data_IF_169084270402
#
_entry.id   IF_169084270402
#
_cell.length_a   1.000
_cell.length_b   1.000
_cell.length_c   1.000
_cell.angle_alpha   90.00
_cell.angle_beta   90.00
_cell.angle_gamma   90.00
#
_symmetry.space_group_name_H-M   'P 1'
#
loop_
_entity.id
_entity.type
_entity.pdbx_description
1 polymer ?
#
# COMPACT_ATOMS: atom_id res chain seq x y z
N UNK A 1 5.53 31.79 -15.41
CA UNK A 1 6.07 30.94 -14.42
C UNK A 1 4.81 30.42 -13.67
N UNK A 2 4.91 29.27 -13.55
CA UNK A 2 3.83 28.87 -12.33
C UNK A 2 4.61 28.21 -10.80
N UNK A 3 3.92 28.52 -10.06
CA UNK A 3 4.34 28.75 -8.66
C UNK A 3 3.30 27.99 -7.95
N UNK A 4 3.02 27.12 -8.76
CA UNK A 4 1.87 26.68 -7.85
C UNK A 4 2.40 24.88 -6.96
N UNK A 5 2.49 24.75 -5.96
CA UNK A 5 3.32 24.26 -4.77
C UNK A 5 2.71 22.62 -5.05
N UNK A 6 1.82 22.57 -6.04
CA UNK A 6 1.09 21.10 -5.73
C UNK A 6 2.16 20.03 -5.60
N UNK A 7 3.09 19.91 -5.56
CA UNK A 7 4.48 18.55 -5.81
C UNK A 7 4.94 18.73 -4.33
N UNK A 8 4.88 19.86 -3.33
CA UNK A 8 4.82 19.99 -2.02
C UNK A 8 3.96 19.67 -1.25
N UNK A 9 2.42 20.21 -1.54
CA UNK A 9 1.67 19.87 -0.83
C UNK A 9 1.12 18.09 -0.92
N UNK A 10 1.82 17.45 -2.33
CA UNK A 10 1.60 16.14 -2.22
C UNK A 10 2.78 15.63 -1.38
N UNK A 11 3.90 15.50 -1.50
CA UNK A 11 4.87 15.34 -0.34
C UNK A 11 4.56 15.15 1.11
N UNK A 12 3.92 16.11 1.48
CA UNK A 12 3.86 16.52 2.72
C UNK A 12 2.57 15.60 3.29
N UNK A 13 1.50 15.52 2.22
CA UNK A 13 0.28 14.64 2.68
C UNK A 13 1.11 13.21 2.75
N UNK A 14 2.13 13.13 1.90
CA UNK A 14 2.40 11.30 1.89
C UNK A 14 3.19 11.42 2.92
N UNK A 15 3.93 12.00 3.38
CA UNK A 15 4.73 12.50 5.10
C UNK A 15 3.83 12.04 5.81
N UNK A 16 2.70 12.90 6.41
CA UNK A 16 1.86 12.75 6.75
C UNK A 16 1.22 11.58 7.47
N UNK A 17 0.46 11.30 6.23
CA UNK A 17 -0.04 9.47 5.83
C UNK A 17 1.34 8.69 6.20
N UNK A 18 2.34 8.50 6.51
CA UNK A 18 3.86 7.84 6.41
C UNK A 18 3.40 7.71 8.17
N UNK A 19 3.34 9.04 8.69
CA UNK A 19 3.57 9.21 10.18
C UNK A 19 2.47 8.56 11.03
N UNK A 20 1.56 8.56 10.33
CA UNK A 20 0.61 8.42 11.09
C UNK A 20 0.48 6.48 10.97
N UNK A 21 0.67 6.30 9.61
CA UNK A 21 0.45 4.35 9.89
C UNK A 21 1.65 3.95 10.30
N UNK A 22 2.80 4.54 10.71
CA UNK A 22 3.68 3.83 11.17
C UNK A 22 3.67 3.61 12.50
N UNK A 23 3.22 4.59 13.37
CA UNK A 23 2.43 4.59 14.62
C UNK A 23 1.23 3.92 14.91
N UNK A 24 0.39 3.58 13.59
CA UNK A 24 -0.62 2.70 14.20
C UNK A 24 -0.40 1.04 13.76
N UNK A 25 0.36 0.47 12.77
CA UNK A 25 1.08 -0.48 12.55
C UNK A 25 1.69 -0.97 13.41
N UNK A 26 2.70 0.01 13.92
CA UNK A 26 4.17 -0.84 14.34
C UNK A 26 3.60 -1.58 15.75
N UNK A 27 2.67 -1.95 16.43
CA UNK A 27 2.18 -3.10 17.36
C UNK A 27 1.57 -4.00 16.74
N UNK A 28 1.30 -3.97 15.30
CA UNK A 28 1.22 -5.32 14.52
C UNK A 28 2.26 -6.08 14.31
N UNK A 29 3.43 -4.92 14.35
CA UNK A 29 4.95 -5.76 13.61
C UNK A 29 4.73 -5.15 11.84
N UNK A 30 4.07 -4.83 12.00
CA UNK A 30 4.48 -4.27 10.02
C UNK A 30 5.09 -2.75 10.25
N UNK A 31 5.99 -2.92 9.42
CA UNK A 31 6.92 -1.78 9.01
C UNK A 31 6.44 -0.51 8.44
N UNK A 32 7.46 0.65 8.13
CA UNK A 32 6.91 1.52 7.51
C UNK A 32 7.37 1.58 5.74
N UNK A 33 6.91 2.38 5.29
CA UNK A 33 7.38 1.96 3.86
C UNK A 33 6.42 1.94 3.03
N UNK A 34 5.49 1.71 3.21
CA UNK A 34 4.35 1.04 2.47
C UNK A 34 3.81 -0.66 2.67
N UNK A 35 4.43 -1.20 3.81
CA UNK A 35 4.23 -2.70 3.84
C UNK A 35 2.78 -3.14 3.92
N UNK A 36 1.64 -2.10 4.18
CA UNK A 36 0.63 -2.26 4.66
C UNK A 36 -0.37 -2.29 2.96
N UNK A 37 0.27 -1.92 1.81
CA UNK A 37 -0.45 -1.89 0.61
C UNK A 37 0.11 -3.23 -0.10
N UNK A 38 1.20 -3.59 0.60
CA UNK A 38 1.47 -5.24 -0.45
C UNK A 38 0.53 -6.06 0.84
N UNK A 39 0.39 -6.16 2.04
CA UNK A 39 -0.51 -7.03 2.66
C UNK A 39 -1.75 -6.87 2.21
N UNK A 40 -2.41 -5.65 1.98
CA UNK A 40 -3.80 -5.16 1.48
C UNK A 40 -4.30 -5.84 0.00
N UNK A 41 -2.95 -6.13 -1.14
CA UNK A 41 -3.51 -6.12 -1.68
C UNK A 41 -2.88 -8.48 -2.22
N UNK A 42 -2.08 -8.68 -0.90
CA UNK A 42 -1.74 -9.91 -1.01
C UNK A 42 -3.13 -10.45 -0.55
N UNK A 43 -4.01 -10.11 0.49
CA UNK A 43 -5.43 -10.40 1.23
C UNK A 43 -6.76 -10.28 -0.29
N UNK A 44 -6.36 -9.25 -0.82
CA UNK A 44 -7.61 -9.15 -2.01
C UNK A 44 -7.17 -10.35 -3.22
N UNK A 45 -5.99 -10.92 -3.39
CA UNK A 45 -5.67 -11.70 -4.68
C UNK A 45 -4.24 -12.48 -4.26
N UNK A 46 -5.04 -13.67 -2.87
CA UNK A 46 -3.80 -14.89 -2.92
C UNK A 46 -3.34 -15.57 -3.85
N UNK A 47 -1.72 -15.50 -3.73
CA UNK A 47 -1.37 -16.33 -4.79
C UNK A 47 -0.58 -15.49 -6.22
N UNK A 48 -0.70 -14.32 -5.83
CA UNK A 48 -0.36 -13.02 -6.77
C UNK A 48 1.44 -13.05 -6.55
N UNK A 49 1.72 -12.95 -7.34
CA UNK A 49 3.48 -13.29 -7.92
C UNK A 49 3.96 -11.78 -7.49
N UNK A 50 5.40 -11.72 -7.26
CA UNK A 50 6.01 -10.88 -6.83
C UNK A 50 6.01 -9.54 -7.40
N UNK A 51 6.00 -9.96 -9.09
CA UNK A 51 6.46 -9.37 -10.28
C UNK A 51 4.99 -8.27 -10.33
N UNK A 52 3.67 -9.37 -10.53
CA UNK A 52 2.42 -8.33 -10.09
C UNK A 52 2.18 -7.22 -8.87
N UNK A 53 2.77 -7.54 -7.52
CA UNK A 53 2.49 -7.00 -6.49
C UNK A 53 3.84 -5.79 -6.93
N UNK A 54 5.23 -5.38 -7.31
CA UNK A 54 5.77 -4.73 -8.04
C UNK A 54 5.06 -3.80 -9.16
N UNK A 55 4.28 -4.30 -10.22
CA UNK A 55 3.62 -3.69 -11.16
C UNK A 55 2.80 -2.89 -10.86
N UNK A 56 1.84 -3.49 -9.61
CA UNK A 56 0.52 -2.99 -9.70
C UNK A 56 0.76 -1.87 -8.54
N UNK A 57 1.53 -1.79 -7.50
CA UNK A 57 2.04 -0.74 -6.52
C UNK A 57 2.49 0.31 -7.01
N UNK A 58 3.23 -0.02 -8.25
CA UNK A 58 4.27 1.09 -8.30
C UNK A 58 5.53 1.19 -7.60
N UNK A 59 6.37 0.32 -6.91
CA UNK A 59 6.98 -0.14 -6.10
C UNK A 59 8.47 -0.58 -7.34
N UNK A 60 9.32 -0.31 -6.69
CA UNK A 60 10.80 -0.93 -7.62
C UNK A 60 10.69 -2.43 -7.11
N UNK A 61 12.00 -3.23 -7.60
CA UNK A 61 12.14 -4.71 -7.00
C UNK A 61 12.38 -4.97 -6.01
N UNK A 62 13.35 -4.08 -5.66
CA UNK A 62 14.30 -4.35 -4.01
C UNK A 62 13.42 -4.30 -3.11
N UNK A 63 12.15 -3.01 -3.32
CA UNK A 63 11.47 -2.39 -2.13
C UNK A 63 10.66 -3.49 -2.13
N UNK A 64 10.10 -4.46 -2.99
CA UNK A 64 9.19 -5.05 -2.98
C UNK A 64 9.44 -6.70 -2.55
N UNK A 65 10.67 -6.74 -2.79
CA UNK A 65 11.75 -7.75 -2.21
C UNK A 65 11.55 -7.84 -0.96
N UNK A 66 12.29 -6.89 0.02
CA UNK A 66 12.05 -6.50 0.95
C UNK A 66 11.29 -6.10 2.04
N UNK A 67 9.73 -5.98 1.26
CA UNK A 67 8.37 -5.56 2.15
C UNK A 67 7.72 -7.05 2.21
N UNK A 68 7.95 -7.97 1.10
CA UNK A 68 7.30 -9.12 0.62
C UNK A 68 8.43 -10.31 2.04
N UNK A 69 9.67 -9.68 2.70
CA UNK A 69 10.53 -10.92 3.20
C UNK A 69 10.13 -10.23 4.45
N UNK A 70 9.61 -9.11 4.69
CA UNK A 70 9.95 -8.62 6.34
C UNK A 70 8.03 -9.27 6.61
N UNK A 71 7.46 -9.16 5.96
CA UNK A 71 5.96 -9.58 5.81
C UNK A 71 5.91 -11.02 6.07
N UNK A 72 6.63 -11.89 5.69
CA UNK A 72 6.80 -12.96 6.10
C UNK A 72 7.33 -13.46 7.43
N UNK A 73 8.90 -12.58 7.87
CA UNK A 73 9.47 -13.12 8.68
C UNK A 73 8.64 -12.16 9.90
N UNK A 74 7.45 -11.90 9.61
CA UNK A 74 6.01 -10.87 10.96
C UNK A 74 5.02 -11.87 10.91
N UNK A 75 5.33 -13.38 10.10
CA UNK A 75 4.11 -13.70 9.67
C UNK A 75 2.88 -13.53 9.01
N UNK A 76 2.88 -12.82 8.45
CA UNK A 76 1.61 -12.56 8.08
C UNK A 76 1.35 -12.94 6.58
N UNK A 77 2.35 -13.28 5.34
CA UNK A 77 2.54 -13.91 4.32
C UNK A 77 3.35 -15.34 4.19
N UNK A 78 2.82 -16.13 3.04
CA UNK A 78 4.12 -16.81 2.66
C UNK A 78 4.14 -17.08 1.31
N UNK A 79 5.51 -17.83 1.16
CA UNK A 79 6.01 -17.86 -0.59
C UNK A 79 6.24 -18.99 -0.73
N UNK A 80 5.76 -19.32 -1.98
CA UNK A 80 6.21 -20.96 -2.78
C UNK A 80 6.53 -20.09 -4.05
N UNK A 81 7.10 -21.13 -4.53
CA UNK A 81 8.00 -21.34 -6.03
C UNK A 81 6.64 -21.08 -6.85
N UNK A 82 6.97 -20.35 -7.76
CA UNK A 82 5.79 -20.86 -8.78
C UNK A 82 6.41 -22.00 -9.68
N UNK A 83 5.45 -23.06 -9.70
CA UNK A 83 5.41 -24.07 -10.04
C UNK A 83 5.65 -23.96 -11.85
N UNK A 84 5.03 -23.07 -12.45
CA UNK A 84 5.49 -22.88 -13.66
C UNK A 84 6.59 -21.80 -13.98
N UNK A 85 7.03 -21.25 -13.25
CA UNK A 85 8.45 -20.11 -13.18
C UNK A 85 9.47 -20.15 -11.86
N UNK A 86 10.22 -21.31 -12.06
CA UNK A 86 11.42 -21.39 -10.95
C UNK A 86 11.37 -20.11 -10.05
N UNK A 87 11.61 -18.48 -10.78
CA UNK A 87 12.95 -17.24 -10.72
C UNK A 87 11.33 -16.84 -9.81
N UNK A 88 10.50 -16.90 -9.81
CA UNK A 88 9.53 -16.15 -9.46
C UNK A 88 8.64 -17.13 -8.39
N UNK A 89 7.68 -16.02 -7.28
CA UNK A 89 7.24 -16.59 -6.26
C UNK A 89 5.40 -16.20 -6.18
N UNK A 90 5.01 -17.06 -5.56
CA UNK A 90 3.76 -16.65 -5.61
C UNK A 90 3.84 -16.67 -3.69
N UNK A 91 2.59 -15.73 -3.52
CA UNK A 91 2.70 -14.80 -2.10
C UNK A 91 1.22 -15.11 -1.73
N UNK A 92 0.71 -15.40 -0.48
CA UNK A 92 -0.39 -15.92 0.03
C UNK A 92 -0.57 -15.35 1.58
N UNK A 93 -1.57 -14.92 1.82
CA UNK A 93 -2.10 -14.33 3.40
C UNK A 93 -1.70 -16.06 4.23
N UNK A 94 -1.55 -15.94 5.67
CA UNK A 94 -1.59 -16.45 6.36
C UNK A 94 -2.87 -16.11 7.25
N UNK A 95 -2.83 -17.57 8.04
CA UNK A 95 -4.44 -17.09 9.15
C UNK A 95 -3.85 -15.92 10.22
N UNK A 96 -2.92 -15.20 10.45
CA UNK A 96 -2.63 -14.13 11.13
C UNK A 96 -2.86 -13.09 10.14
N UNK A 97 -2.71 -13.11 8.81
CA UNK A 97 -3.33 -12.33 8.21
C UNK A 97 -4.45 -11.42 7.74
N UNK A 98 -5.41 -13.24 7.77
CA UNK A 98 -6.96 -13.26 7.93
C UNK A 98 -7.46 -12.36 8.98
N UNK A 99 -7.16 -13.06 9.85
CA UNK A 99 -7.91 -12.39 11.42
C UNK A 99 -7.38 -10.85 10.87
N UNK A 100 -6.18 -10.15 11.35
CA UNK A 100 -5.58 -8.67 10.76
C UNK A 100 -6.07 -8.11 10.02
N UNK A 101 -6.65 -8.44 8.85
CA UNK A 101 -7.79 -8.29 8.15
C UNK A 101 -8.50 -7.07 8.22
N UNK A 102 -9.88 -6.43 9.22
CA UNK A 102 -10.39 -5.94 9.50
C UNK A 102 -9.50 -5.23 10.09
N UNK A 103 -8.70 -5.29 10.83
CA UNK A 103 -8.05 -4.37 11.77
C UNK A 103 -7.28 -3.28 10.97
N UNK A 104 -6.56 -3.83 9.95
CA UNK A 104 -6.12 -2.87 8.86
C UNK A 104 -6.83 -1.94 8.02
N UNK A 105 -8.05 -2.78 7.75
CA UNK A 105 -8.94 -1.90 6.85
C UNK A 105 -9.63 -0.95 7.71
N UNK A 106 -10.01 -1.06 9.08
CA UNK A 106 -10.04 -0.07 10.19
C UNK A 106 -9.39 1.36 10.09
N UNK A 107 -7.85 0.89 10.31
CA UNK A 107 -6.99 2.17 9.87
C UNK A 107 -6.66 2.55 9.06
N UNK A 108 -6.95 1.95 7.67
CA UNK A 108 -6.96 3.03 6.77
C UNK A 108 -8.22 3.29 6.21
N UNK A 109 -9.55 3.03 6.79
CA UNK A 109 -10.33 4.01 6.48
C UNK A 109 -10.42 5.13 7.68
N UNK A 110 -9.53 5.17 8.78
CA UNK A 110 -9.69 6.22 9.66
C UNK A 110 -8.52 7.40 8.67
N UNK A 111 -7.67 6.52 8.11
CA UNK A 111 -6.67 7.58 7.54
C UNK A 111 -7.26 8.30 6.32
N UNK A 112 -8.02 7.57 5.83
CA UNK A 112 -9.10 8.20 5.10
C UNK A 112 -9.97 9.34 4.75
N UNK A 113 -10.89 8.90 6.27
CA UNK A 113 -11.57 9.80 6.68
C UNK A 113 -10.87 11.10 7.20
N UNK A 114 -9.39 11.11 8.06
CA UNK A 114 -8.83 12.38 8.24
C UNK A 114 -8.03 12.95 7.66
N UNK A 115 -7.93 12.72 6.30
CA UNK A 115 -7.54 13.45 4.80
C UNK A 115 -8.87 13.93 4.18
N UNK A 116 -9.50 13.63 4.55
CA UNK A 116 -10.81 14.92 3.94
C UNK A 116 -12.24 15.04 4.76
N UNK A 117 -11.37 15.12 5.69
CA UNK A 117 -12.70 15.57 7.10
C UNK A 117 -12.97 17.33 7.03
N UNK A 118 -12.49 18.24 6.46
CA UNK A 118 -12.25 19.01 5.93
C UNK A 118 -13.01 19.76 4.85
N UNK A 119 -12.80 18.62 3.67
CA UNK A 119 -13.61 18.68 2.47
C UNK A 119 -15.13 18.27 2.95
N UNK A 120 -16.21 18.69 1.95
CA UNK A 120 -17.58 18.31 1.22
C UNK A 120 -17.51 17.22 0.62
N UNK A 121 -18.75 16.68 0.20
CA UNK A 121 -18.57 15.14 -0.03
C UNK A 121 -18.08 15.21 -1.93
N UNK A 122 -18.48 16.65 -2.05
CA UNK A 122 -18.36 17.07 -3.40
C UNK A 122 -17.33 17.01 -3.73
N UNK A 123 -16.23 17.96 -2.92
CA UNK A 123 -14.69 18.44 -2.98
C UNK A 123 -14.15 17.20 -2.51
N UNK A 124 -14.09 16.27 -2.28
CA UNK A 124 -14.01 15.24 -1.83
C UNK A 124 -14.04 14.11 -3.34
N UNK A 125 -15.03 13.65 -3.65
CA UNK A 125 -15.07 13.25 -5.35
C UNK A 125 -14.25 13.60 -6.18
N UNK A 126 -14.03 15.16 -6.03
CA UNK A 126 -13.85 16.20 -7.18
C UNK A 126 -11.67 15.63 -7.16
N UNK A 127 -11.74 15.97 -5.73
CA UNK A 127 -9.89 15.22 -5.39
C UNK A 127 -9.54 14.12 -5.92
N UNK A 128 -10.51 13.19 -5.79
CA UNK A 128 -10.36 12.10 -6.01
C UNK A 128 -10.24 11.79 -7.43
N UNK A 129 -10.95 12.17 -8.31
CA UNK A 129 -11.21 12.40 -9.95
C UNK A 129 -10.17 12.99 -10.51
N UNK A 130 -9.23 14.29 -9.44
CA UNK A 130 -8.31 15.20 -10.12
C UNK A 130 -6.76 14.46 -9.84
N UNK A 131 -6.97 13.33 -9.04
CA UNK A 131 -5.67 12.74 -8.83
C UNK A 131 -5.70 11.76 -8.80
N UNK A 132 -6.68 11.14 -9.64
CA UNK A 132 -6.72 9.92 -10.76
C UNK A 132 -6.19 10.43 -12.07
N UNK A 133 -6.94 11.68 -12.70
CA UNK A 133 -6.44 12.58 -13.61
C UNK A 133 -5.21 12.69 -13.85
N UNK A 134 -4.00 12.91 -12.74
CA UNK A 134 -2.71 13.49 -12.69
C UNK A 134 -2.84 12.02 -12.73
N UNK A 135 -2.06 11.43 -13.71
CA UNK A 135 -1.38 10.01 -13.92
C UNK A 135 -0.26 9.97 -13.54
N UNK A 136 -0.41 8.00 -12.65
CA UNK A 136 0.61 8.02 -11.84
C UNK A 136 1.62 6.25 -12.62
N UNK A 137 0.55 6.53 -14.23
CA UNK A 137 0.73 5.52 -14.80
C UNK A 137 2.18 5.76 -15.87
N UNK A 138 3.73 5.31 -15.90
CA UNK A 138 4.80 5.69 -16.21
C UNK A 138 4.75 6.09 -17.60
N UNK A 139 3.40 5.43 -18.64
CA UNK A 139 3.68 5.21 -19.93
C UNK A 139 3.01 6.64 -20.40
N UNK A 140 3.10 7.55 -19.95
CA UNK A 140 2.53 8.51 -20.32
C UNK A 140 3.24 10.03 -20.25
#
# INVERSE_FOLDING_TARGET
MRKKPIGKLISHLYRRNQKILSKKLAPYGIGSGGQHSFLKLILQRPGITQEQLTNELKFDKATTARSVKQLEESGYIERKTDPNDRRSYLVSPTAKALEFAPVLQGILDELNVSLVHKLSEEEEDLIIDLLQKISIDPDE
#
